data_IF_346162458819
#
_entry.id   IF_346162458819
#
_cell.length_a   1.000
_cell.length_b   1.000
_cell.length_c   1.000
_cell.angle_alpha   90.00
_cell.angle_beta   90.00
_cell.angle_gamma   90.00
#
_symmetry.space_group_name_H-M   'P 1'
#
loop_
_entity.id
_entity.type
_entity.pdbx_description
1 polymer ?
#
# COMPACT_ATOMS: atom_id res chain seq x y z
N UNK A 1 16.11 -7.46 19.84
CA UNK A 1 17.69 -6.72 20.13
C UNK A 1 18.45 -6.02 19.26
N UNK A 2 18.87 -6.67 18.29
CA UNK A 2 19.71 -5.87 17.29
C UNK A 2 19.57 -4.49 16.35
N UNK A 3 17.98 -4.38 16.36
CA UNK A 3 17.23 -3.10 15.62
C UNK A 3 17.84 -2.13 16.43
N UNK A 4 17.69 -2.18 18.11
CA UNK A 4 17.49 -1.17 19.35
C UNK A 4 18.83 -1.06 18.95
N UNK A 5 20.13 -1.74 19.42
CA UNK A 5 21.40 -1.07 19.18
C UNK A 5 21.52 -0.34 18.06
N UNK A 6 21.02 -0.59 16.75
CA UNK A 6 21.57 0.12 15.83
C UNK A 6 20.74 1.39 15.64
N UNK A 7 19.64 1.56 16.45
CA UNK A 7 18.81 2.76 16.35
C UNK A 7 19.84 3.92 17.65
N UNK A 8 20.06 2.93 18.49
CA UNK A 8 21.14 3.79 20.19
C UNK A 8 22.53 4.13 19.03
N UNK A 9 22.90 3.61 17.86
CA UNK A 9 24.09 3.92 16.76
C UNK A 9 25.13 3.06 18.41
N UNK A 10 25.25 1.92 18.83
CA UNK A 10 25.48 1.00 19.22
C UNK A 10 26.43 -0.01 17.97
N UNK A 11 26.82 0.53 17.22
CA UNK A 11 27.17 -1.17 15.84
C UNK A 11 28.16 -2.05 16.79
N UNK A 12 28.90 -1.76 17.59
CA UNK A 12 29.98 -2.72 18.02
C UNK A 12 28.52 -4.02 18.66
N UNK A 13 27.73 -3.18 19.47
CA UNK A 13 26.72 -4.16 20.28
C UNK A 13 26.00 -5.45 19.49
N UNK A 14 25.27 -4.24 18.28
CA UNK A 14 24.68 -4.87 17.34
C UNK A 14 25.61 -5.93 16.30
N UNK A 15 26.67 -5.61 16.17
CA UNK A 15 27.65 -6.88 15.51
C UNK A 15 27.99 -8.02 16.28
N UNK A 16 28.22 -7.64 17.40
CA UNK A 16 28.05 -8.93 18.64
C UNK A 16 27.10 -9.75 18.75
N UNK A 17 25.85 -9.48 18.81
CA UNK A 17 24.34 -9.62 18.52
C UNK A 17 24.11 -10.52 17.74
N UNK A 18 24.29 -9.91 16.12
CA UNK A 18 24.29 -10.68 15.08
C UNK A 18 24.97 -12.00 14.83
N UNK A 19 26.89 -11.55 15.30
CA UNK A 19 27.42 -13.02 15.14
C UNK A 19 26.89 -14.01 16.58
N UNK A 20 26.35 -14.01 17.52
CA UNK A 20 25.37 -14.92 18.38
C UNK A 20 24.52 -15.29 17.20
N UNK A 21 23.74 -14.29 17.57
CA UNK A 21 22.64 -15.07 16.15
C UNK A 21 22.87 -16.08 15.35
N UNK A 22 23.77 -16.02 14.30
CA UNK A 22 24.90 -16.66 13.15
C UNK A 22 25.39 -17.90 13.64
N UNK A 23 25.90 -17.83 14.60
CA UNK A 23 26.49 -18.72 15.51
C UNK A 23 25.40 -20.21 15.68
N UNK A 24 24.34 -19.70 16.72
CA UNK A 24 23.45 -20.35 16.95
C UNK A 24 22.60 -21.15 16.07
N UNK A 25 22.09 -20.04 15.24
CA UNK A 25 21.16 -20.62 13.79
C UNK A 25 22.01 -21.15 13.40
N UNK A 26 23.91 -21.32 12.44
CA UNK A 26 24.42 -23.00 12.20
C UNK A 26 24.28 -23.57 13.00
N UNK A 27 24.77 -23.42 14.28
CA UNK A 27 24.89 -24.83 14.96
C UNK A 27 23.72 -25.82 15.02
N UNK A 28 22.16 -25.08 15.26
CA UNK A 28 21.12 -25.98 14.66
C UNK A 28 20.80 -26.59 13.68
N UNK A 29 20.86 -25.81 12.25
CA UNK A 29 20.92 -26.25 11.23
C UNK A 29 22.00 -27.19 10.97
N UNK A 30 23.53 -27.04 11.40
CA UNK A 30 24.21 -28.60 11.15
C UNK A 30 23.61 -29.45 11.94
N UNK A 31 23.55 -28.94 13.07
CA UNK A 31 22.87 -30.74 14.07
C UNK A 31 21.51 -31.39 13.04
N UNK A 32 20.78 -30.29 12.76
CA UNK A 32 19.26 -31.12 12.44
C UNK A 32 19.86 -31.70 10.90
N UNK A 33 20.90 -31.22 10.28
CA UNK A 33 21.53 -31.88 9.14
C UNK A 33 22.19 -32.98 9.21
N UNK A 34 22.71 -33.33 10.17
CA UNK A 34 23.54 -34.46 10.39
C UNK A 34 22.37 -35.63 11.23
N UNK A 35 21.34 -35.24 11.99
CA UNK A 35 20.53 -35.97 12.06
C UNK A 35 19.17 -36.54 11.36
N UNK A 36 19.22 -35.96 9.91
CA UNK A 36 18.60 -36.38 9.11
C UNK A 36 18.93 -37.41 7.80
N UNK A 37 20.47 -37.59 8.30
CA UNK A 37 21.36 -38.72 7.68
C UNK A 37 20.49 -39.97 7.80
N UNK A 38 19.82 -39.81 8.86
CA UNK A 38 18.91 -41.33 9.03
C UNK A 38 18.01 -41.19 9.26
N UNK A 39 17.08 -40.60 9.03
CA UNK A 39 15.60 -40.48 8.67
C UNK A 39 15.16 -40.93 7.33
N UNK A 40 13.90 -41.02 7.09
CA UNK A 40 13.37 -41.84 6.00
C UNK A 40 13.13 -40.15 5.05
N UNK A 41 13.29 -40.54 3.92
CA UNK A 41 13.28 -39.57 2.70
C UNK A 41 11.52 -38.47 2.89
N UNK A 42 10.85 -38.85 3.53
CA UNK A 42 9.77 -38.18 3.68
C UNK A 42 9.96 -36.98 5.07
N UNK A 43 11.04 -37.58 5.25
CA UNK A 43 11.06 -36.27 6.97
C UNK A 43 12.18 -35.41 6.11
N UNK A 44 13.06 -35.70 5.15
CA UNK A 44 14.01 -35.03 4.77
C UNK A 44 13.52 -34.39 3.88
N UNK A 45 12.18 -34.50 2.62
CA UNK A 45 11.59 -33.88 2.05
C UNK A 45 10.71 -32.46 2.64
N UNK A 46 10.43 -32.65 3.99
CA UNK A 46 9.94 -32.22 4.92
C UNK A 46 10.73 -30.68 5.65
N UNK A 47 11.37 -30.88 5.95
CA UNK A 47 13.25 -30.39 6.26
C UNK A 47 13.24 -29.14 4.64
N UNK A 48 13.40 -30.03 3.92
CA UNK A 48 14.56 -29.68 2.66
C UNK A 48 14.12 -28.16 2.27
N UNK A 49 12.51 -27.32 2.45
CA UNK A 49 12.66 -26.39 1.98
C UNK A 49 12.98 -25.30 3.26
N UNK A 50 12.97 -25.59 4.63
CA UNK A 50 13.52 -24.93 5.05
C UNK A 50 14.57 -24.89 5.99
N UNK A 51 15.80 -26.30 5.75
CA UNK A 51 17.06 -26.03 5.55
C UNK A 51 17.84 -25.07 4.17
N UNK A 52 17.03 -24.68 2.87
CA UNK A 52 17.54 -24.32 2.08
C UNK A 52 17.39 -22.44 2.03
N UNK A 53 16.15 -22.03 2.97
CA UNK A 53 15.86 -21.08 3.65
C UNK A 53 17.25 -20.51 4.66
N UNK A 54 17.43 -21.59 5.30
CA UNK A 54 18.19 -21.43 6.49
C UNK A 54 19.74 -21.51 5.84
N UNK A 55 20.22 -21.75 5.09
CA UNK A 55 21.47 -22.06 4.66
C UNK A 55 21.59 -20.73 3.66
N UNK A 56 20.81 -19.96 3.21
CA UNK A 56 19.96 -18.70 2.29
C UNK A 56 20.47 -17.74 3.48
N UNK A 57 20.21 -17.78 4.67
CA UNK A 57 20.44 -16.97 5.37
C UNK A 57 21.54 -16.97 6.31
N UNK A 58 22.39 -17.73 5.99
CA UNK A 58 23.52 -17.90 7.02
C UNK A 58 24.43 -17.28 5.89
N UNK A 59 24.66 -17.75 4.89
CA UNK A 59 25.44 -17.39 3.78
C UNK A 59 24.84 -15.77 2.86
N UNK A 60 24.09 -15.68 2.93
CA UNK A 60 23.58 -14.00 2.45
C UNK A 60 24.54 -12.80 3.17
N UNK A 61 25.25 -11.87 2.48
CA UNK A 61 25.73 -10.80 2.67
C UNK A 61 25.03 -9.79 2.72
N UNK A 62 25.63 -8.72 3.13
CA UNK A 62 24.99 -7.23 2.46
C UNK A 62 25.54 -7.03 1.44
N UNK A 63 25.77 -6.91 0.20
CA UNK A 63 25.88 -6.28 -0.73
C UNK A 63 25.11 -7.64 -1.73
N UNK A 64 24.49 -9.12 -1.27
CA UNK A 64 23.77 -9.67 -2.33
C UNK A 64 22.16 -9.24 -2.79
N UNK A 65 22.12 -9.48 -4.05
CA UNK A 65 21.03 -9.08 -4.49
C UNK A 65 20.38 -10.22 -4.23
N UNK A 66 18.82 -10.51 -3.79
CA UNK A 66 17.38 -10.86 -3.77
C UNK A 66 17.42 -11.57 -2.35
N UNK A 67 17.68 -10.66 -1.48
CA UNK A 67 18.18 -11.63 -0.25
C UNK A 67 16.77 -11.75 0.45
N UNK A 68 17.66 -12.77 1.28
CA UNK A 68 16.02 -13.32 2.56
C UNK A 68 15.69 -12.50 3.26
N UNK A 69 14.19 -11.29 3.39
CA UNK A 69 14.16 -10.69 4.38
C UNK A 69 13.31 -10.89 5.09
N UNK A 70 12.26 -11.86 5.21
CA UNK A 70 11.09 -12.46 5.57
C UNK A 70 11.47 -14.24 5.64
N UNK A 71 11.36 -15.47 6.56
CA UNK A 71 11.68 -16.61 6.73
C UNK A 71 10.47 -17.25 6.09
N UNK A 72 8.93 -16.77 6.87
CA UNK A 72 8.22 -17.27 6.25
C UNK A 72 7.39 -16.44 5.06
N UNK A 73 8.11 -15.70 4.25
CA UNK A 73 7.35 -15.39 3.17
C UNK A 73 8.12 -14.35 2.59
N UNK A 74 8.93 -15.51 1.45
CA UNK A 74 10.28 -15.05 0.95
C UNK A 74 10.29 -14.24 0.25
N UNK A 75 9.56 -13.68 -0.70
CA UNK A 75 8.38 -12.61 -1.41
C UNK A 75 8.74 -11.50 -1.00
N UNK A 76 8.81 -11.25 0.05
CA UNK A 76 8.92 -10.03 0.60
C UNK A 76 10.56 -8.98 0.86
N UNK A 77 9.99 -8.37 -0.22
CA UNK A 77 11.21 -7.01 -0.88
C UNK A 77 11.33 -6.00 0.37
N UNK A 78 12.36 -5.44 -0.19
CA UNK A 78 12.89 -4.43 1.33
C UNK A 78 13.05 -3.05 0.14
N UNK A 79 11.87 -2.08 0.61
CA UNK A 79 11.87 -0.77 0.00
C UNK A 79 12.30 0.10 0.20
N UNK A 80 13.11 1.01 0.06
CA UNK A 80 13.94 2.17 0.68
C UNK A 80 13.19 3.22 0.40
N UNK A 81 12.70 3.92 1.89
CA UNK A 81 12.43 5.16 1.83
C UNK A 81 13.32 5.97 2.55
N UNK A 82 13.08 7.27 1.30
CA UNK A 82 13.94 8.51 1.37
C UNK A 82 13.27 9.49 3.01
N UNK A 83 13.30 8.51 3.95
CA UNK A 83 12.86 9.03 5.10
C UNK A 83 14.06 8.77 6.35
N UNK A 84 14.53 9.69 6.80
CA UNK A 84 15.18 9.84 7.45
C UNK A 84 15.54 8.85 8.94
N UNK A 85 14.02 8.78 9.59
CA UNK A 85 13.73 8.20 11.13
C UNK A 85 13.47 6.61 10.34
N UNK A 86 12.90 6.40 9.22
CA UNK A 86 12.50 5.38 8.51
C UNK A 86 13.26 4.89 7.61
N UNK A 87 14.32 4.24 6.97
CA UNK A 87 14.84 4.36 6.14
C UNK A 87 14.43 2.76 5.06
N UNK A 88 13.57 2.41 5.83
CA UNK A 88 13.46 0.72 4.97
C UNK A 88 11.70 0.29 5.42
N UNK A 89 10.81 -0.28 4.21
CA UNK A 89 9.87 -1.34 4.60
C UNK A 89 10.18 -2.19 3.97
N UNK A 90 8.99 -3.06 4.73
CA UNK A 90 9.31 -4.43 3.64
C UNK A 90 8.05 -4.85 3.53
N UNK A 91 7.90 -5.60 2.45
CA UNK A 91 6.80 -5.78 1.45
C UNK A 91 6.56 -5.92 0.41
N UNK A 92 5.77 -5.88 -0.29
CA UNK A 92 5.29 -5.52 -1.65
C UNK A 92 4.88 -4.25 -1.91
N UNK A 93 5.29 -3.34 -3.37
CA UNK A 93 4.88 -2.06 -3.71
C UNK A 93 3.51 -2.32 -4.11
N UNK A 94 2.57 -1.31 -3.88
CA UNK A 94 1.59 -1.15 -3.91
C UNK A 94 0.91 0.47 -4.88
N UNK A 95 0.45 0.34 -5.92
CA UNK A 95 0.54 1.46 -6.48
C UNK A 95 -1.08 2.01 -6.64
N UNK A 96 -1.46 2.98 -5.95
CA UNK A 96 -3.07 3.90 -5.89
C UNK A 96 -3.60 4.64 -6.29
N UNK A 97 -5.07 4.60 -7.09
CA UNK A 97 -5.18 5.51 -7.91
C UNK A 97 -6.60 6.09 -7.45
N UNK A 98 -6.56 6.94 -7.39
CA UNK A 98 -7.45 8.33 -6.86
C UNK A 98 -8.09 9.06 -7.86
N UNK A 99 -9.22 9.21 -7.65
CA UNK A 99 -10.13 10.78 -8.23
C UNK A 99 -9.34 12.17 -7.62
N UNK A 100 -9.29 13.13 -8.56
CA UNK A 100 -8.52 14.33 -8.15
C UNK A 100 -9.42 15.38 -6.80
N UNK A 101 -10.73 14.60 -7.52
CA UNK A 101 -11.49 15.90 -6.85
C UNK A 101 -12.17 15.35 -5.57
N UNK A 102 -12.70 14.25 -5.41
CA UNK A 102 -13.46 13.55 -4.28
C UNK A 102 -12.60 12.63 -3.66
N UNK A 103 -11.19 12.01 -4.05
CA UNK A 103 -9.85 11.18 -3.22
C UNK A 103 -10.94 10.14 -3.18
N UNK A 104 -11.75 9.77 -3.74
CA UNK A 104 -12.11 7.66 -4.35
C UNK A 104 -11.20 7.50 -4.54
N UNK A 105 -10.56 6.20 -4.11
CA UNK A 105 -9.91 4.98 -4.80
C UNK A 105 -10.34 4.48 -6.11
N UNK A 106 -9.80 4.27 -7.20
CA UNK A 106 -10.33 3.77 -8.72
C UNK A 106 -9.57 2.61 -8.82
N UNK A 107 -8.30 2.52 -8.33
CA UNK A 107 -7.34 1.79 -8.60
C UNK A 107 -5.92 1.19 -7.29
N UNK A 108 -5.96 -0.08 -6.79
CA UNK A 108 -5.04 -0.37 -6.00
C UNK A 108 -4.73 -1.72 -6.46
N UNK A 109 -3.01 -1.57 -7.22
CA UNK A 109 -2.70 -2.59 -7.64
C UNK A 109 -1.33 -3.46 -7.14
N UNK A 110 -0.98 -4.61 -6.52
CA UNK A 110 0.12 -4.34 -6.30
C UNK A 110 1.20 -5.18 -7.38
N UNK A 111 2.40 -4.23 -6.99
CA UNK A 111 3.57 -4.51 -7.80
C UNK A 111 4.89 -5.50 -6.87
N UNK A 112 4.86 -6.71 -7.23
CA UNK A 112 6.13 -7.76 -6.74
C UNK A 112 7.81 -7.74 -7.98
N UNK A 113 8.46 -7.90 -7.43
CA UNK A 113 9.29 -7.42 -8.29
C UNK A 113 10.29 -5.98 -7.68
N UNK A 114 9.77 -5.67 -6.86
CA UNK A 114 9.94 -4.43 -6.65
C UNK A 114 10.26 -3.18 -7.62
N UNK A 115 9.41 -2.86 -8.63
CA UNK A 115 9.68 -2.22 -10.06
C UNK A 115 10.32 -0.77 -9.81
N UNK A 116 10.95 -0.15 -10.47
CA UNK A 116 11.09 1.07 -10.24
C UNK A 116 9.08 2.15 -10.53
N UNK A 117 9.25 2.92 -9.75
CA UNK A 117 8.14 3.86 -9.57
C UNK A 117 7.56 3.91 -10.72
N UNK A 118 8.41 4.83 -11.72
CA UNK A 118 7.71 4.72 -13.64
C UNK A 118 6.89 3.84 -14.09
N UNK A 119 7.95 2.53 -13.86
CA UNK A 119 7.11 1.37 -14.71
C UNK A 119 5.70 0.82 -13.82
N UNK A 120 4.89 0.78 -12.91
CA UNK A 120 4.13 1.09 -12.50
C UNK A 120 2.87 2.16 -12.76
N UNK A 121 3.18 3.08 -13.65
CA UNK A 121 1.95 4.30 -13.86
C UNK A 121 0.87 3.55 -14.68
N UNK A 122 1.44 2.69 -16.12
CA UNK A 122 0.90 2.50 -16.91
C UNK A 122 -0.19 1.23 -16.45
N UNK A 123 0.46 0.32 -15.84
CA UNK A 123 -0.76 -0.76 -15.08
C UNK A 123 -1.82 0.04 -13.60
N UNK A 124 -1.30 0.85 -13.65
CA UNK A 124 -2.31 1.81 -12.38
C UNK A 124 -3.28 2.18 -13.06
N UNK A 125 -2.89 2.80 -14.17
CA UNK A 125 -4.10 3.44 -14.83
C UNK A 125 -4.90 2.76 -15.51
N UNK A 126 -4.24 1.69 -16.00
CA UNK A 126 -5.54 0.30 -16.95
C UNK A 126 -5.94 -0.10 -16.04
N UNK A 127 -5.79 -0.75 -14.66
CA UNK A 127 -7.04 -0.86 -13.44
C UNK A 127 -7.61 0.58 -13.78
N UNK A 128 -7.63 1.38 -13.22
CA UNK A 128 -8.44 2.23 -12.87
C UNK A 128 -9.73 2.71 -14.28
N UNK A 129 -8.82 2.47 -15.38
CA UNK A 129 -10.12 2.13 -16.60
C UNK A 129 -10.79 0.91 -16.57
N UNK A 130 -10.41 -0.25 -15.92
CA UNK A 130 -11.06 -1.23 -16.09
C UNK A 130 -12.52 -1.05 -15.07
N UNK A 131 -11.56 -0.48 -14.15
CA UNK A 131 -12.86 -0.24 -12.77
C UNK A 131 -13.79 0.60 -12.94
N UNK A 132 -13.52 1.90 -13.52
CA UNK A 132 -14.16 2.88 -13.71
C UNK A 132 -15.29 3.14 -15.12
N UNK A 133 -14.99 2.07 -15.87
CA UNK A 133 -15.58 2.22 -17.59
C UNK A 133 -15.02 3.29 -18.01
N UNK A 134 -14.10 4.33 -17.80
CA UNK A 134 -13.73 5.41 -18.77
C UNK A 134 -12.05 5.92 -18.62
N UNK A 135 -11.76 6.76 -19.85
CA UNK A 135 -10.43 6.96 -19.59
C UNK A 135 -10.05 8.01 -18.90
N UNK A 136 -9.36 8.19 -18.48
CA UNK A 136 -8.87 9.75 -18.16
C UNK A 136 -8.31 10.87 -18.81
N UNK A 137 -8.17 11.68 -19.38
CA UNK A 137 -7.84 12.66 -20.12
C UNK A 137 -6.58 12.99 -19.25
N UNK A 138 -6.45 13.40 -18.17
CA UNK A 138 -5.63 13.88 -17.09
C UNK A 138 -5.49 13.48 -15.88
N UNK A 139 -3.24 13.02 -15.53
CA UNK A 139 -3.36 12.43 -14.70
C UNK A 139 -2.59 13.14 -13.45
N UNK A 140 -2.51 13.21 -12.62
CA UNK A 140 -1.65 13.51 -11.70
C UNK A 140 -0.49 12.66 -10.89
N UNK A 141 0.47 13.28 -10.82
CA UNK A 141 1.47 12.17 -10.26
C UNK A 141 2.39 12.32 -9.65
N UNK A 142 3.49 11.79 -8.67
CA UNK A 142 4.19 12.40 -7.53
C UNK A 142 5.06 12.13 -8.69
N UNK A 143 6.49 13.12 -8.38
CA UNK A 143 7.69 13.40 -8.73
C UNK A 143 8.42 11.56 -9.13
N UNK A 144 8.35 10.84 -7.99
CA UNK A 144 8.64 9.30 -8.64
C UNK A 144 8.64 8.37 -10.18
N UNK A 145 7.25 9.37 -10.74
CA UNK A 145 6.83 9.11 -12.01
C UNK A 145 8.09 10.03 -13.20
N UNK A 146 8.77 10.39 -13.14
CA UNK A 146 9.37 10.92 -13.85
C UNK A 146 10.08 10.15 -14.98
N UNK A 147 9.84 11.03 -16.14
CA UNK A 147 10.30 10.30 -17.39
C UNK A 147 9.05 9.48 -17.99
N UNK A 148 8.01 9.66 -17.48
CA UNK A 148 6.87 8.10 -17.98
C UNK A 148 6.06 8.68 -18.75
N UNK A 149 5.45 8.77 -20.46
CA UNK A 149 4.13 8.96 -21.21
C UNK A 149 3.58 7.95 -20.98
N UNK A 150 2.67 7.99 -21.42
CA UNK A 150 1.74 7.42 -21.69
C UNK A 150 0.26 7.64 -23.18
N UNK A 151 0.13 7.16 -23.61
CA UNK A 151 -0.51 7.48 -24.83
C UNK A 151 -1.67 8.08 -24.96
N UNK A 152 -2.42 8.81 -25.57
CA UNK A 152 -3.47 9.83 -25.70
C UNK A 152 -3.87 10.40 -24.18
N UNK A 153 -3.06 10.69 -22.95
CA UNK A 153 -3.04 11.22 -22.18
C UNK A 153 -2.06 12.26 -21.40
N UNK A 154 -2.56 13.39 -20.83
CA UNK A 154 -1.58 14.22 -20.17
C UNK A 154 -1.36 14.23 -18.60
N UNK A 155 -0.08 13.42 -18.62
CA UNK A 155 0.65 13.75 -17.22
C UNK A 155 1.54 14.70 -16.80
N UNK A 156 0.41 15.21 -15.67
CA UNK A 156 1.02 16.60 -14.45
C UNK A 156 1.61 16.01 -13.76
N UNK A 157 3.32 16.68 -13.51
CA UNK A 157 4.05 15.90 -12.10
C UNK A 157 3.63 17.21 -11.02
N UNK A 158 3.88 16.52 -9.60
CA UNK A 158 3.74 17.25 -8.62
C UNK A 158 5.31 18.45 -8.51
N UNK A 159 4.52 19.87 -8.48
CA UNK A 159 5.66 20.91 -8.24
C UNK A 159 5.97 20.96 -9.84
N UNK A 160 5.10 20.53 -10.79
CA UNK A 160 5.27 21.30 -11.99
C UNK A 160 4.95 22.51 -12.03
N UNK A 161 5.56 23.10 -12.91
CA UNK A 161 5.60 24.95 -12.55
C UNK A 161 5.42 25.62 -13.75
N UNK A 162 5.95 24.75 -15.31
CA UNK A 162 6.08 25.01 -16.46
C UNK A 162 4.73 24.43 -17.05
N UNK A 163 3.68 25.18 -17.97
CA UNK A 163 2.60 24.85 -18.66
C UNK A 163 1.60 24.65 -17.51
N UNK A 164 1.64 25.47 -16.36
CA UNK A 164 0.51 25.54 -15.21
C UNK A 164 0.16 26.77 -15.34
N UNK A 165 -0.66 27.24 -16.76
CA UNK A 165 -1.39 28.67 -16.83
C UNK A 165 -2.63 28.42 -16.34
N UNK A 166 -3.61 27.64 -16.09
CA UNK A 166 -4.98 27.84 -15.82
C UNK A 166 -5.17 27.69 -14.39
N UNK A 167 -6.48 28.20 -13.49
CA UNK A 167 -6.54 27.97 -12.13
C UNK A 167 -7.21 26.79 -11.74
N UNK A 168 -7.29 26.14 -12.83
CA UNK A 168 -8.10 24.28 -12.69
C UNK A 168 -6.90 23.92 -12.54
N UNK A 169 -5.94 23.67 -13.20
CA UNK A 169 -4.69 22.90 -13.22
C UNK A 169 -3.90 23.07 -11.94
N UNK A 170 -3.89 24.95 -11.39
CA UNK A 170 -3.23 24.96 -10.62
C UNK A 170 -3.75 24.19 -9.07
N UNK A 171 -5.15 24.42 -9.04
CA UNK A 171 -6.32 23.60 -8.18
C UNK A 171 -6.07 22.07 -7.89
N UNK A 172 -6.02 21.53 -9.01
CA UNK A 172 -5.78 20.14 -9.82
C UNK A 172 -4.27 19.59 -8.76
N UNK A 173 -3.38 20.34 -9.14
CA UNK A 173 -2.13 19.81 -8.66
C UNK A 173 -1.71 20.02 -7.37
N UNK A 174 -2.48 21.08 -6.44
CA UNK A 174 -2.27 21.19 -5.34
C UNK A 174 -3.06 19.90 -4.89
N UNK A 175 -4.50 19.44 -5.47
CA UNK A 175 -4.90 18.44 -4.67
C UNK A 175 -4.34 17.30 -4.79
N UNK A 176 -3.40 17.20 -5.91
CA UNK A 176 -2.75 15.69 -5.97
C UNK A 176 -1.54 15.27 -4.26
N UNK A 177 -1.43 16.54 -3.65
CA UNK A 177 -0.91 16.32 -2.74
C UNK A 177 -1.77 15.93 -1.66
N UNK A 178 -3.22 15.34 -1.79
CA UNK A 178 -4.12 14.43 -1.00
C UNK A 178 -3.77 13.43 -0.89
N UNK A 179 -2.96 12.75 -1.83
CA UNK A 179 -2.45 11.22 -2.25
C UNK A 179 -2.32 10.62 -1.03
N UNK A 180 -0.86 11.64 -0.55
CA UNK A 180 -0.33 11.04 0.84
C UNK A 180 -1.34 11.10 2.33
N UNK A 181 -1.93 11.76 2.36
CA UNK A 181 -2.79 11.28 4.14
C UNK A 181 -3.96 10.23 2.98
N UNK A 182 -4.27 10.19 1.95
CA UNK A 182 -4.87 9.14 1.54
C UNK A 182 -4.50 7.39 1.62
N UNK A 183 -3.16 7.54 1.76
CA UNK A 183 -2.36 6.47 1.38
C UNK A 183 -1.89 6.79 2.95
N UNK A 184 -2.12 7.85 3.72
CA UNK A 184 -1.89 7.63 5.65
C UNK A 184 -3.31 7.17 5.96
N UNK A 185 -4.20 6.99 5.69
CA UNK A 185 -5.64 6.69 6.09
C UNK A 185 -5.82 5.25 5.11
N UNK A 186 -5.43 4.54 4.46
CA UNK A 186 -5.24 3.27 3.76
C UNK A 186 -4.26 2.59 5.02
N UNK A 187 -2.94 2.75 5.56
CA UNK A 187 -2.08 2.20 6.23
C UNK A 187 -2.72 2.14 7.73
N UNK A 188 -2.93 3.40 8.37
CA UNK A 188 -3.54 3.50 9.48
C UNK A 188 -5.13 2.61 9.70
N UNK A 189 -5.78 2.98 8.96
CA UNK A 189 -7.45 2.66 9.17
C UNK A 189 -7.33 1.35 8.25
N UNK A 190 -7.33 1.40 7.35
CA UNK A 190 -7.27 0.47 6.13
C UNK A 190 -6.29 -0.77 6.11
N UNK A 191 -5.08 -0.80 7.28
CA UNK A 191 -4.47 -2.06 7.44
C UNK A 191 -3.53 -2.08 6.30
N UNK A 192 -3.26 -1.21 4.92
CA UNK A 192 -2.42 -1.48 4.13
C UNK A 192 -1.00 -1.52 4.81
N UNK A 193 -0.82 -1.16 6.02
CA UNK A 193 0.65 -1.06 6.65
C UNK A 193 1.47 -2.55 6.73
N UNK A 194 0.14 -3.83 6.69
CA UNK A 194 0.11 -4.94 6.90
C UNK A 194 -0.60 -6.14 6.80
N UNK A 195 0.00 -6.76 5.34
CA UNK A 195 -0.83 -7.73 5.34
C UNK A 195 -0.41 -8.84 6.00
N UNK A 196 -1.93 -9.63 5.96
CA UNK A 196 -2.11 -10.99 6.76
C UNK A 196 -2.32 -12.11 6.08
N UNK A 197 -2.44 -12.00 4.60
CA UNK A 197 -2.81 -12.89 3.58
C UNK A 197 -1.61 -13.39 3.13
N UNK A 198 -1.45 -14.60 2.48
CA UNK A 198 -0.18 -15.24 1.98
C UNK A 198 -0.15 -15.28 0.31
N UNK A 199 1.05 -14.98 -0.20
CA UNK A 199 1.19 -15.56 -1.51
C UNK A 199 0.90 -14.33 -2.10
N UNK A 200 1.13 -14.05 -3.33
CA UNK A 200 1.44 -12.67 -4.20
C UNK A 200 0.01 -12.48 -4.68
N UNK A 201 -0.69 -13.03 -4.73
CA UNK A 201 -2.69 -12.89 -4.38
C UNK A 201 -3.31 -12.50 -3.62
N UNK A 202 -2.16 -12.98 -2.47
CA UNK A 202 -2.95 -12.43 -1.24
C UNK A 202 -2.38 -11.02 -1.01
N UNK A 203 -1.36 -10.76 -1.55
CA UNK A 203 -1.08 -9.23 -1.23
C UNK A 203 -1.89 -8.15 -2.55
N UNK A 204 -1.91 -8.81 -3.62
CA UNK A 204 -3.30 -7.92 -4.75
C UNK A 204 -4.38 -8.14 -4.07
N UNK A 205 -5.09 -8.74 -3.52
CA UNK A 205 -6.34 -9.13 -3.16
C UNK A 205 -6.41 -7.86 -1.45
N UNK A 206 -5.43 -7.86 -1.02
CA UNK A 206 -5.00 -6.93 0.29
C UNK A 206 -5.07 -5.63 -0.42
N UNK A 207 -4.23 -5.29 -1.08
CA UNK A 207 -4.27 -4.05 -1.36
C UNK A 207 -5.84 -3.49 -2.36
N UNK A 208 -6.34 -4.39 -2.89
CA UNK A 208 -7.74 -3.91 -2.82
C UNK A 208 -8.51 -3.74 -2.01
N UNK A 209 -9.22 -4.67 -1.23
CA UNK A 209 -10.15 -4.81 0.42
C UNK A 209 -9.44 -3.73 0.75
N UNK A 210 -8.29 -2.71 1.16
CA UNK A 210 -8.13 -1.85 1.58
C UNK A 210 -8.53 -0.46 0.83
N UNK A 211 -8.48 -0.56 -0.38
CA UNK A 211 -9.07 0.56 -1.29
C UNK A 211 -10.40 0.73 -1.12
N UNK A 212 -11.32 -0.54 -1.39
CA UNK A 212 -12.55 -0.86 -1.40
C UNK A 212 -13.10 -0.38 0.15
N UNK A 213 -12.19 -0.51 1.13
CA UNK A 213 -12.72 -0.19 3.01
C UNK A 213 -12.53 1.16 2.97
N UNK A 214 -11.57 1.83 2.05
CA UNK A 214 -11.29 3.14 2.58
C UNK A 214 -12.72 4.05 1.61
N UNK A 215 -13.04 3.59 0.40
CA UNK A 215 -14.16 4.05 -0.24
C UNK A 215 -15.54 4.18 0.71
N UNK A 216 -15.14 2.62 1.40
CA UNK A 216 -16.82 2.57 2.28
C UNK A 216 -17.02 3.58 2.87
N UNK A 217 -15.79 3.79 4.15
CA UNK A 217 -15.74 4.51 5.00
C UNK A 217 -16.04 5.64 4.88
N UNK A 218 -15.69 5.97 3.38
CA UNK A 218 -16.12 7.56 2.92
C UNK A 218 -17.50 7.72 2.62
N UNK A 219 -18.43 6.77 2.47
CA UNK A 219 -19.89 7.05 1.85
C UNK A 219 -20.39 6.26 3.05
N UNK A 220 -19.88 6.15 3.96
CA UNK A 220 -20.40 5.96 5.41
C UNK A 220 -20.42 7.10 6.20
N UNK A 221 -19.43 7.91 5.80
CA UNK A 221 -19.40 9.13 6.62
C UNK A 221 -20.36 10.30 5.67
N UNK A 222 -20.50 10.13 4.55
CA UNK A 222 -21.46 11.13 4.33
C UNK A 222 -22.86 10.45 4.16
N UNK A 223 -23.51 9.11 4.14
CA UNK A 223 -24.24 9.21 4.48
C UNK A 223 -24.82 9.25 6.12
N UNK A 224 -24.03 9.11 7.12
CA UNK A 224 -24.03 9.54 8.27
C UNK A 224 -24.29 11.18 8.58
N UNK A 225 -24.19 11.83 7.89
CA UNK A 225 -24.08 13.35 7.97
C UNK A 225 -25.53 13.41 7.08
N UNK A 226 -25.70 12.61 6.06
CA UNK A 226 -26.85 13.25 4.79
C UNK A 226 -28.32 12.90 6.10
N UNK A 227 -28.83 10.79 5.81
CA UNK A 227 -29.70 10.70 6.90
C UNK A 227 -30.22 11.42 7.99
N UNK A 228 -29.67 12.24 8.94
CA UNK A 228 -30.46 12.77 10.02
C UNK A 228 -31.53 14.69 9.06
N UNK A 229 -30.43 14.83 8.19
CA UNK A 229 -30.84 15.95 7.05
C UNK A 229 -32.19 15.82 6.69
N UNK A 230 -32.19 14.29 6.20
CA UNK A 230 -33.47 14.11 5.58
C UNK A 230 -34.18 13.98 6.07
N UNK A 231 -33.79 13.62 7.20
CA UNK A 231 -35.01 12.51 8.03
C UNK A 231 -35.69 14.23 8.33
N UNK A 232 -35.15 15.06 8.90
CA UNK A 232 -35.80 16.25 9.80
C UNK A 232 -36.93 17.21 8.37
N UNK A 233 -36.28 17.05 7.09
CA UNK A 233 -36.43 17.53 6.12
C UNK A 233 -37.88 16.48 5.74
N UNK A 234 -37.92 15.82 5.72
CA UNK A 234 -38.81 14.48 5.48
C UNK A 234 -40.17 14.77 6.59
N UNK A 235 -39.66 14.92 7.82
CA UNK A 235 -40.30 15.82 9.00
C UNK A 235 -41.21 16.52 9.11
N UNK A 236 -40.61 17.66 8.81
CA UNK A 236 -41.21 18.80 8.11
C UNK A 236 -41.99 19.08 6.98
N UNK A 237 -42.02 18.15 5.96
CA UNK A 237 -42.99 18.14 4.83
C UNK A 237 -44.20 16.87 5.55
N UNK A 238 -43.95 16.42 6.32
CA UNK A 238 -45.08 15.31 6.90
C UNK A 238 -45.58 16.04 8.04
N UNK A 239 -45.40 16.95 8.41
CA UNK A 239 -45.71 17.95 9.81
C UNK A 239 -46.18 19.13 9.50
N UNK A 240 -46.20 19.48 7.73
CA UNK A 240 -47.00 21.03 7.76
C UNK A 240 -48.44 20.78 7.09
N UNK A 241 -48.95 21.33 8.30
CA UNK A 241 -50.86 21.50 8.34
C UNK A 241 -50.81 22.05 6.48
N UNK A 242 -52.29 21.19 6.32
CA UNK A 242 -52.80 21.72 5.48
C UNK A 242 -53.67 22.43 5.68
N UNK A 243 -53.45 23.51 4.62
CA UNK A 243 -53.74 25.21 4.61
C UNK A 243 -55.20 24.79 4.47
N UNK A 244 -56.30 25.49 5.69
CA UNK A 244 -57.42 25.46 5.21
C UNK A 244 -58.08 26.03 4.11
N UNK A 245 -59.11 25.69 3.52
CA UNK A 245 -59.35 26.19 2.05
C UNK A 245 -59.94 27.43 2.45
N UNK A 246 -59.67 28.26 1.80
CA UNK A 246 -60.10 29.61 1.22
C UNK A 246 -61.46 29.54 1.27
N UNK A 247 -61.98 30.31 2.45
CA UNK A 247 -63.12 30.72 2.46
C UNK A 247 -63.39 31.96 1.97
N UNK A 248 -63.87 32.08 0.50
CA UNK A 248 -64.56 33.30 0.39
C UNK A 248 -66.20 34.03 0.89
N UNK A 249 -65.55 34.95 1.37
CA UNK A 249 -66.50 36.06 1.81
C UNK A 249 -66.81 37.27 0.72
N UNK A 250 -67.85 36.69 0.31
CA UNK A 250 -68.37 37.68 -0.60
C UNK A 250 -68.84 39.38 -0.09
#
# INVERSE_FOLDING_TARGET
>A
MANRYSHAKQMKRKRKMLKQLKTLVGRVYRDIERQLTNQSDAVRLAFKETLEKTQRILNQQTQDKNKLYSFHATKVECISKGKVHKKYEFGVKVGITVTNKSNFVLGARSFPGNPYDGHTLESCLEQAVILSGTRAKEAFVDLGYRGVEVPNMTIYKARQKRGINTRRLKRALKRCNAIEPVIGHLKNDGLLGRNYLKGELGDAMHAILCGAGHNIRMILRQLRIFLPHFWRSLCRILTRPLSAPFLLST
#
